data_IF_778331607377
#
_entry.id   IF_778331607377
#
_cell.length_a   1.000
_cell.length_b   1.000
_cell.length_c   1.000
_cell.angle_alpha   90.00
_cell.angle_beta   90.00
_cell.angle_gamma   90.00
#
_symmetry.space_group_name_H-M   'P 1'
#
loop_
_entity.id
_entity.type
_entity.pdbx_description
1 polymer ?
#
# COMPACT_ATOMS: atom_id res chain seq x y z
N UNK A 1 24.25 12.93 -14.04
CA UNK A 1 23.05 13.43 -13.39
C UNK A 1 22.45 12.79 -13.03
N UNK A 2 22.07 11.47 -14.20
CA UNK A 2 20.61 10.72 -13.73
C UNK A 2 20.81 9.96 -12.44
N UNK A 3 21.68 9.54 -11.84
CA UNK A 3 22.15 8.69 -10.77
C UNK A 3 21.76 9.94 -9.19
N UNK A 4 21.90 11.01 -9.43
CA UNK A 4 21.71 11.89 -7.89
C UNK A 4 20.15 11.69 -8.21
N UNK A 5 19.35 11.99 -9.56
CA UNK A 5 17.80 12.08 -9.13
C UNK A 5 17.31 10.61 -8.70
N UNK A 6 17.74 9.59 -9.19
CA UNK A 6 17.52 8.00 -8.75
C UNK A 6 17.57 8.02 -7.09
N UNK A 7 18.78 8.49 -6.47
CA UNK A 7 18.87 8.42 -4.95
C UNK A 7 18.08 9.17 -4.50
N UNK A 8 17.57 10.67 -4.62
CA UNK A 8 16.82 11.46 -4.78
C UNK A 8 15.41 10.81 -3.95
N UNK A 9 14.68 10.01 -5.45
CA UNK A 9 13.73 9.74 -5.64
C UNK A 9 13.56 8.41 -4.78
N UNK A 10 14.65 7.29 -4.04
CA UNK A 10 14.65 6.34 -3.60
C UNK A 10 14.68 7.09 -1.33
N UNK A 11 15.21 7.99 -1.52
CA UNK A 11 15.36 8.46 -0.27
C UNK A 11 14.00 9.15 -0.30
N UNK A 12 12.98 9.92 -1.04
CA UNK A 12 11.64 10.03 -0.52
C UNK A 12 10.81 9.30 -0.07
N UNK A 13 11.15 8.14 -1.13
CA UNK A 13 10.14 7.08 -1.27
C UNK A 13 9.89 6.60 0.85
N UNK A 14 11.66 5.87 0.83
CA UNK A 14 12.00 5.59 2.29
C UNK A 14 11.32 6.34 3.17
N UNK A 15 11.34 7.40 3.22
CA UNK A 15 11.02 8.44 3.79
C UNK A 15 10.10 8.55 4.40
N UNK A 16 8.61 8.57 2.91
CA UNK A 16 7.31 8.67 3.30
C UNK A 16 6.96 7.19 3.73
N UNK A 17 7.57 6.27 3.45
CA UNK A 17 6.97 4.77 3.55
C UNK A 17 7.33 4.56 5.70
N UNK A 18 8.40 5.34 5.99
CA UNK A 18 8.53 5.53 7.27
C UNK A 18 7.63 5.68 8.08
N UNK A 19 7.27 7.53 7.40
CA UNK A 19 6.26 8.41 8.20
C UNK A 19 5.22 7.35 8.47
N UNK A 20 4.31 6.49 7.47
CA UNK A 20 3.07 6.37 7.07
C UNK A 20 2.99 4.78 8.34
N UNK A 21 4.18 3.90 8.57
CA UNK A 21 4.59 3.31 9.25
C UNK A 21 4.32 3.72 10.98
N UNK A 22 5.25 4.79 11.26
CA UNK A 22 5.04 5.71 12.32
C UNK A 22 4.11 5.77 12.61
N UNK A 23 3.28 6.52 11.98
CA UNK A 23 1.80 6.42 11.87
C UNK A 23 1.24 5.46 12.61
N UNK A 24 0.95 4.52 11.66
CA UNK A 24 0.44 3.16 12.43
C UNK A 24 0.37 2.99 13.71
N UNK A 25 1.77 2.68 13.95
CA UNK A 25 2.20 2.38 15.20
C UNK A 25 1.98 2.88 16.12
N UNK A 26 2.29 4.19 16.13
CA UNK A 26 1.87 5.35 17.24
C UNK A 26 0.86 5.38 18.03
N UNK A 27 -0.40 5.53 16.85
CA UNK A 27 -1.95 5.61 16.95
C UNK A 27 -2.38 4.53 17.42
N UNK A 28 -2.21 3.05 16.91
CA UNK A 28 -2.84 2.11 16.71
C UNK A 28 -2.13 1.02 17.40
N UNK A 29 -0.73 0.94 17.68
CA UNK A 29 0.18 -0.02 17.55
C UNK A 29 0.36 -1.17 16.69
N UNK A 30 0.37 -0.70 15.64
CA UNK A 30 -0.33 -2.03 14.74
C UNK A 30 1.19 -1.53 13.87
N UNK A 31 1.63 -2.88 13.16
CA UNK A 31 2.78 -2.97 11.82
C UNK A 31 1.46 -2.93 10.29
N UNK A 32 2.37 -1.71 9.57
CA UNK A 32 1.96 -1.43 8.63
C UNK A 32 1.99 -2.84 7.76
N UNK A 33 3.07 -3.69 7.82
CA UNK A 33 3.10 -4.83 7.12
C UNK A 33 2.05 -6.16 6.97
N UNK A 34 1.43 -5.70 8.03
CA UNK A 34 0.47 -7.41 8.41
C UNK A 34 -0.75 -7.20 7.53
N UNK A 35 -0.57 -8.31 7.07
CA UNK A 35 -1.88 -8.59 5.77
C UNK A 35 -3.13 -8.74 6.44
N UNK A 36 -3.15 -8.55 7.92
CA UNK A 36 -4.67 -8.67 8.49
C UNK A 36 -5.38 -7.25 8.31
N UNK A 37 -4.44 -6.37 8.45
CA UNK A 37 -5.16 -5.07 8.60
C UNK A 37 -5.78 -4.49 7.20
N UNK A 38 -5.70 -5.42 6.37
CA UNK A 38 -6.48 -5.25 4.79
C UNK A 38 -7.34 -6.50 4.12
N UNK A 39 -8.53 -6.30 4.12
CA UNK A 39 -9.04 -7.11 3.04
C UNK A 39 -8.82 -7.53 1.70
N UNK A 40 -7.42 -6.64 1.53
CA UNK A 40 -6.92 -7.13 -0.14
C UNK A 40 -6.00 -6.21 -0.08
N UNK A 41 -4.88 -6.71 -0.23
CA UNK A 41 -3.74 -6.53 -0.82
C UNK A 41 -3.48 -7.12 -2.68
N UNK A 42 -3.07 -6.09 -3.62
CA UNK A 42 -3.07 -5.83 -4.83
C UNK A 42 -1.74 -5.70 -5.47
N UNK A 43 -1.14 -6.64 -5.92
CA UNK A 43 0.25 -5.91 -6.68
C UNK A 43 0.21 -5.30 -8.00
N UNK A 44 0.87 -3.63 -8.03
CA UNK A 44 0.29 -2.97 -9.00
C UNK A 44 1.10 -3.12 -10.35
N UNK A 45 2.44 -3.82 -10.17
CA UNK A 45 2.99 -4.03 -11.13
C UNK A 45 2.79 -5.13 -12.19
N UNK A 46 1.48 -6.22 -11.75
CA UNK A 46 1.66 -7.12 -12.60
C UNK A 46 -0.46 -6.93 -13.61
N UNK A 47 -0.79 -5.96 -12.48
CA UNK A 47 -2.18 -5.66 -13.16
C UNK A 47 -2.21 -4.28 -13.87
N UNK A 48 -2.81 -3.73 -14.57
CA UNK A 48 -3.59 -2.11 -14.63
C UNK A 48 -4.49 -1.94 -13.89
N UNK A 49 -4.54 -0.60 -13.59
CA UNK A 49 -5.08 0.12 -13.09
C UNK A 49 -6.67 0.32 -13.25
N UNK A 50 -6.99 0.07 -13.81
CA UNK A 50 -8.73 -0.76 -14.80
C UNK A 50 -9.05 -1.79 -14.08
N UNK A 51 -8.05 -2.87 -13.65
CA UNK A 51 -8.28 -4.73 -13.77
C UNK A 51 -8.30 -4.47 -12.31
N UNK A 52 -6.94 -3.75 -11.31
CA UNK A 52 -7.17 -3.26 -9.43
C UNK A 52 -8.40 -2.51 -9.59
N UNK A 53 -9.30 -1.88 -10.13
CA UNK A 53 -10.21 -0.93 -9.79
C UNK A 53 -11.21 -1.82 -9.67
N UNK A 54 -11.52 -3.19 -10.45
CA UNK A 54 -12.56 -3.94 -10.77
C UNK A 54 -12.58 -5.11 -9.84
N UNK A 55 -10.97 -5.44 -9.80
CA UNK A 55 -10.71 -6.30 -8.40
C UNK A 55 -11.17 -6.19 -6.90
N UNK A 56 -11.37 -4.66 -6.87
CA UNK A 56 -11.43 -4.01 -5.59
C UNK A 56 -12.95 -4.07 -5.45
N UNK A 57 -13.96 -3.69 -6.45
CA UNK A 57 -15.09 -3.95 -6.39
C UNK A 57 -16.16 -4.90 -6.55
N UNK A 58 -15.26 -5.95 -7.11
CA UNK A 58 -15.67 -7.22 -6.98
C UNK A 58 -15.37 -7.69 -5.57
N UNK A 59 -14.03 -7.36 -4.78
CA UNK A 59 -14.22 -8.38 -3.73
C UNK A 59 -15.29 -7.45 -2.49
N UNK A 60 -15.83 -6.25 -2.83
CA UNK A 60 -16.75 -6.20 -1.75
C UNK A 60 -18.27 -6.98 -2.09
N UNK A 61 -18.61 -6.85 -3.15
CA UNK A 61 -19.62 -7.96 -3.72
C UNK A 61 -19.54 -9.84 -2.84
N UNK A 62 -18.46 -9.67 -2.07
CA UNK A 62 -18.30 -11.08 -1.51
C UNK A 62 -17.84 -10.98 0.40
N UNK A 63 -17.99 -9.62 0.36
CA UNK A 63 -17.51 -9.35 1.97
C UNK A 63 -19.15 -9.57 2.15
N UNK A 64 -18.69 -10.82 3.10
CA UNK A 64 -20.16 -10.79 3.80
C UNK A 64 -20.82 -9.67 4.74
N UNK A 65 -22.06 -9.12 4.69
CA UNK A 65 -22.26 -8.23 5.88
C UNK A 65 -23.43 -8.87 6.55
N UNK A 66 -22.60 -9.88 8.05
CA UNK A 66 -23.99 -9.95 8.89
C UNK A 66 -24.63 -9.03 9.72
#
# INVERSE_FOLDING_TARGET
ETSATHDACEHALLEKDQQRQHYLHYNYGQNWSDPRLYHLIVNTSTFSWDHVADLIIQSLSKVRTD
#
